data_IF_198521710192
#
_entry.id   IF_198521710192
#
_cell.length_a   1.000
_cell.length_b   1.000
_cell.length_c   1.000
_cell.angle_alpha   90.00
_cell.angle_beta   90.00
_cell.angle_gamma   90.00
#
_symmetry.space_group_name_H-M   'P 1'
#
loop_
_entity.id
_entity.type
_entity.pdbx_description
1 polymer ?
#
# COMPACT_ATOMS: atom_id res chain seq x y z
N UNK A 1 -11.57 -24.14 -26.44
CA UNK A 1 -11.39 -23.77 -25.03
C UNK A 1 -10.12 -23.72 -25.34
N UNK A 2 -8.50 -22.50 -25.09
CA UNK A 2 -7.87 -22.27 -25.40
C UNK A 2 -6.89 -23.14 -23.60
N UNK A 3 -6.16 -23.60 -24.01
CA UNK A 3 -5.48 -24.58 -22.71
C UNK A 3 -4.52 -23.55 -22.18
N UNK A 4 -5.03 -22.71 -21.10
CA UNK A 4 -3.95 -21.99 -20.30
C UNK A 4 -2.64 -22.62 -19.66
N UNK A 5 -1.37 -22.22 -20.47
CA UNK A 5 -0.22 -22.25 -20.06
C UNK A 5 0.38 -22.58 -18.53
N UNK A 6 0.52 -23.54 -18.03
CA UNK A 6 0.36 -23.43 -16.46
C UNK A 6 2.40 -22.54 -16.96
N UNK A 7 2.06 -21.95 -15.83
CA UNK A 7 3.42 -20.55 -15.35
C UNK A 7 3.63 -21.50 -14.47
N UNK A 8 4.58 -22.49 -14.78
CA UNK A 8 5.15 -23.43 -13.68
C UNK A 8 6.96 -22.78 -13.46
N UNK A 9 7.20 -21.93 -12.53
CA UNK A 9 8.84 -21.64 -12.76
C UNK A 9 9.04 -20.01 -12.84
N UNK A 10 8.01 -19.21 -12.61
CA UNK A 10 8.27 -17.79 -12.41
C UNK A 10 8.60 -17.36 -11.47
N UNK A 11 9.24 -16.69 -10.92
CA UNK A 11 9.58 -16.52 -9.37
C UNK A 11 8.93 -15.49 -9.74
N UNK A 12 8.16 -14.55 -8.38
CA UNK A 12 7.59 -13.17 -7.70
C UNK A 12 8.65 -12.27 -8.72
N UNK A 13 9.18 -11.88 -8.84
CA UNK A 13 9.98 -11.03 -9.07
C UNK A 13 10.20 -11.25 -10.91
N UNK A 14 10.25 -12.29 -11.72
CA UNK A 14 10.04 -12.05 -13.24
C UNK A 14 8.83 -11.87 -13.41
N UNK A 15 7.67 -12.29 -12.78
CA UNK A 15 6.40 -11.68 -12.50
C UNK A 15 5.72 -10.50 -12.73
N UNK A 16 6.30 -9.63 -11.32
CA UNK A 16 6.37 -8.02 -11.48
C UNK A 16 7.12 -7.15 -12.42
N UNK A 17 8.39 -7.97 -12.96
CA UNK A 17 9.48 -7.41 -13.94
C UNK A 17 8.36 -7.30 -15.05
N UNK A 18 7.57 -8.43 -15.34
CA UNK A 18 6.76 -8.84 -16.59
C UNK A 18 5.73 -7.67 -16.73
N UNK A 19 5.03 -7.36 -15.45
CA UNK A 19 3.68 -6.37 -15.45
C UNK A 19 3.92 -5.10 -15.63
N UNK A 20 5.16 -4.91 -14.96
CA UNK A 20 6.14 -3.29 -15.27
C UNK A 20 6.98 -3.22 -16.39
N UNK A 21 7.02 -3.84 -17.44
CA UNK A 21 8.19 -4.19 -18.72
C UNK A 21 7.81 -2.81 -19.36
N UNK A 22 6.81 -2.52 -19.53
CA UNK A 22 6.63 -0.54 -20.49
C UNK A 22 6.53 0.25 -19.44
N UNK A 23 6.78 0.32 -17.99
CA UNK A 23 7.33 1.04 -16.96
C UNK A 23 8.88 1.56 -17.21
N UNK A 24 8.95 2.25 -18.39
CA UNK A 24 10.30 2.62 -18.26
C UNK A 24 10.69 4.18 -17.80
N UNK A 25 12.08 4.90 -17.65
CA UNK A 25 11.59 5.98 -17.21
C UNK A 25 11.25 7.18 -17.73
N UNK A 26 11.42 6.81 -18.87
CA UNK A 26 10.68 8.17 -20.12
C UNK A 26 9.43 7.92 -19.82
N UNK A 27 8.47 6.59 -19.56
CA UNK A 27 7.59 6.75 -19.53
C UNK A 27 6.66 7.14 -17.93
N UNK A 28 7.71 7.62 -17.01
CA UNK A 28 7.29 7.75 -15.53
C UNK A 28 7.72 9.66 -15.82
N UNK A 29 8.26 10.08 -16.69
CA UNK A 29 8.86 11.52 -16.97
C UNK A 29 7.78 12.13 -17.44
N UNK A 30 6.81 11.49 -18.60
CA UNK A 30 6.06 11.50 -19.62
C UNK A 30 4.74 11.93 -18.65
N UNK A 31 4.57 10.66 -17.60
CA UNK A 31 3.17 10.59 -17.01
C UNK A 31 3.45 11.73 -15.92
N UNK A 32 4.38 12.95 -15.73
CA UNK A 32 4.47 13.70 -14.51
C UNK A 32 4.20 14.65 -15.28
N UNK A 33 5.24 15.01 -16.42
CA UNK A 33 5.07 16.06 -17.23
C UNK A 33 3.27 16.08 -17.87
N UNK A 34 2.72 15.41 -18.33
CA UNK A 34 1.45 15.27 -18.32
C UNK A 34 0.51 15.92 -17.53
N UNK A 35 0.83 16.09 -16.51
CA UNK A 35 0.10 16.31 -15.17
C UNK A 35 0.71 18.11 -15.01
N UNK A 36 1.32 18.50 -15.94
CA UNK A 36 2.18 20.24 -15.63
C UNK A 36 3.04 20.13 -14.89
N UNK A 37 4.06 18.84 -14.45
CA UNK A 37 5.06 18.88 -13.45
C UNK A 37 6.19 19.32 -14.31
N UNK A 38 7.37 20.53 -14.06
CA UNK A 38 8.37 20.80 -14.82
C UNK A 38 9.57 19.16 -14.28
N UNK A 39 9.50 18.19 -14.71
CA UNK A 39 10.57 17.29 -14.57
C UNK A 39 11.90 17.57 -15.23
N UNK A 40 12.92 17.27 -14.29
CA UNK A 40 14.35 17.78 -15.15
C UNK A 40 15.21 16.55 -15.47
N UNK A 41 14.70 15.26 -15.40
CA UNK A 41 15.30 14.05 -16.02
C UNK A 41 15.47 13.17 -14.52
N UNK A 42 15.61 13.92 -13.78
CA UNK A 42 16.36 13.09 -12.93
C UNK A 42 15.13 11.98 -12.24
N UNK A 43 15.43 10.79 -11.74
CA UNK A 43 14.55 10.40 -10.85
C UNK A 43 15.06 9.18 -10.47
N UNK A 44 15.02 8.51 -9.32
CA UNK A 44 15.42 7.38 -8.43
C UNK A 44 14.42 6.49 -8.13
N UNK A 45 14.37 5.05 -8.28
CA UNK A 45 13.67 4.08 -7.70
C UNK A 45 13.51 4.31 -6.60
N UNK A 46 12.78 3.93 -5.58
CA UNK A 46 12.50 3.86 -3.85
C UNK A 46 12.37 2.39 -4.32
N UNK A 47 12.56 1.75 -2.79
CA UNK A 47 12.28 0.76 -2.39
C UNK A 47 10.39 0.44 -2.25
N UNK A 48 10.20 -0.81 -2.81
CA UNK A 48 8.54 -0.96 -2.81
C UNK A 48 8.51 -2.05 -3.29
N UNK A 49 7.51 -3.05 -2.73
CA UNK A 49 7.48 -4.50 -2.57
C UNK A 49 6.34 -4.81 -3.66
N UNK A 50 5.01 -4.36 -3.93
CA UNK A 50 4.23 -4.19 -4.77
C UNK A 50 4.17 -3.07 -6.17
N UNK A 51 4.41 -1.93 -5.70
CA UNK A 51 3.69 -1.10 -6.23
C UNK A 51 5.43 -0.79 -6.89
N UNK A 52 5.37 0.50 -7.70
CA UNK A 52 6.27 1.29 -8.39
C UNK A 52 6.90 2.75 -7.91
N UNK A 53 7.61 2.87 -7.01
CA UNK A 53 7.48 4.30 -6.40
C UNK A 53 9.00 4.98 -6.65
N UNK A 54 8.94 6.09 -7.62
CA UNK A 54 10.30 7.08 -7.88
C UNK A 54 9.87 8.11 -7.14
N UNK A 55 11.38 8.61 -6.63
CA UNK A 55 11.50 9.89 -6.84
C UNK A 55 11.71 10.75 -7.76
N UNK A 56 11.11 11.81 -8.19
CA UNK A 56 11.80 12.36 -9.22
C UNK A 56 11.72 14.05 -8.82
N UNK A 57 12.77 14.31 -9.75
CA UNK A 57 13.24 16.07 -9.43
C UNK A 57 12.51 16.49 -10.53
N UNK A 58 12.29 17.88 -10.11
CA UNK A 58 11.61 19.02 -10.86
C UNK A 58 12.66 20.25 -10.82
N UNK A 59 12.43 21.12 -12.03
CA UNK A 59 13.20 22.31 -12.33
C UNK A 59 13.44 23.61 -11.54
N UNK A 60 12.41 23.12 -10.06
CA UNK A 60 12.91 24.13 -9.28
C UNK A 60 13.59 23.44 -7.91
N UNK A 61 14.55 22.50 -8.51
CA UNK A 61 14.99 21.95 -7.44
C UNK A 61 14.04 21.28 -6.40
N UNK A 62 12.60 21.01 -6.39
CA UNK A 62 11.94 20.22 -5.05
C UNK A 62 12.12 18.87 -6.00
N UNK A 63 11.07 18.13 -5.40
CA UNK A 63 11.05 16.52 -5.71
C UNK A 63 9.75 16.19 -5.24
N UNK A 64 8.95 15.17 -6.16
CA UNK A 64 7.84 14.39 -5.68
C UNK A 64 8.15 12.85 -5.82
N UNK A 65 7.34 12.59 -5.13
CA UNK A 65 7.28 11.14 -5.21
C UNK A 65 6.15 10.45 -6.33
N UNK A 66 6.57 9.61 -7.00
CA UNK A 66 5.37 9.33 -7.99
C UNK A 66 4.89 7.67 -7.87
N UNK A 67 3.72 7.18 -7.28
CA UNK A 67 3.58 5.89 -6.91
C UNK A 67 2.69 5.51 -7.98
N UNK A 68 3.19 4.28 -8.73
CA UNK A 68 2.00 3.44 -9.86
C UNK A 68 1.60 2.63 -9.56
N UNK A 69 0.32 2.16 -9.57
CA UNK A 69 -0.19 1.37 -9.14
C UNK A 69 0.05 -0.34 -10.05
N UNK A 70 0.18 -1.29 -8.96
CA UNK A 70 0.35 -2.56 -9.90
C UNK A 70 -0.90 -2.87 -10.64
N UNK A 71 -1.01 -3.24 -12.17
CA UNK A 71 -2.40 -3.10 -12.93
C UNK A 71 -2.54 -4.36 -12.26
N UNK A 72 -4.19 -4.69 -12.21
CA UNK A 72 -5.03 -5.39 -11.79
C UNK A 72 -5.12 -5.52 -10.26
N UNK A 73 -4.40 -5.13 -9.57
CA UNK A 73 -4.32 -5.42 -8.30
C UNK A 73 -5.48 -4.84 -7.36
N UNK A 74 -5.57 -3.55 -8.00
CA UNK A 74 -7.02 -2.40 -7.52
C UNK A 74 -7.54 -1.58 -8.15
N UNK A 75 -8.83 -1.49 -8.21
CA UNK A 75 -9.72 -0.91 -9.14
C UNK A 75 -9.50 0.44 -8.65
N UNK A 76 -9.52 1.31 -9.43
CA UNK A 76 -9.87 2.60 -9.10
C UNK A 76 -10.66 3.49 -7.99
N UNK A 77 -12.01 2.70 -7.67
CA UNK A 77 -12.27 2.66 -6.52
C UNK A 77 -11.66 2.63 -5.63
N UNK A 78 -11.00 1.82 -5.22
CA UNK A 78 -10.52 0.95 -3.98
C UNK A 78 -9.19 2.00 -3.69
N UNK A 79 -8.85 2.78 -4.57
CA UNK A 79 -7.08 3.48 -4.46
C UNK A 79 -7.91 4.95 -4.23
N UNK A 80 -9.25 5.37 -4.62
CA UNK A 80 -9.57 6.52 -4.05
C UNK A 80 -10.07 6.76 -3.19
N UNK A 81 -10.84 5.14 -2.79
CA UNK A 81 -11.59 5.19 -1.16
C UNK A 81 -10.27 5.57 -0.06
N UNK A 82 -9.11 4.80 -0.41
CA UNK A 82 -7.97 4.91 0.16
C UNK A 82 -7.49 6.79 0.16
N UNK A 83 -7.33 7.82 -1.30
CA UNK A 83 -6.86 8.57 -1.27
C UNK A 83 -7.83 9.52 -0.25
N UNK A 84 -9.16 9.28 0.07
CA UNK A 84 -9.85 9.56 0.60
C UNK A 84 -9.94 9.89 2.06
N UNK A 85 -9.52 8.46 2.33
CA UNK A 85 -9.25 8.45 3.46
C UNK A 85 -8.05 9.34 4.15
N UNK A 86 -6.97 9.23 3.57
CA UNK A 86 -5.56 10.00 3.81
C UNK A 86 -5.99 11.23 3.95
N UNK A 87 -6.48 11.95 2.95
CA UNK A 87 -7.79 13.22 3.05
C UNK A 87 -8.26 13.57 4.15
N UNK A 88 -8.68 13.07 4.78
CA UNK A 88 -9.18 12.67 6.11
C UNK A 88 -8.32 12.95 7.16
N UNK A 89 -7.33 12.35 7.54
CA UNK A 89 -6.61 11.96 8.19
C UNK A 89 -5.59 13.10 8.01
N UNK A 90 -5.54 13.76 6.65
CA UNK A 90 -4.39 14.98 7.23
C UNK A 90 -4.89 16.61 7.19
N UNK A 91 -6.77 16.02 7.10
CA UNK A 91 -7.69 17.31 7.52
C UNK A 91 -7.98 17.28 9.20
N UNK A 92 -7.29 16.41 10.07
CA UNK A 92 -7.32 16.47 11.12
C UNK A 92 -5.72 16.70 11.97
N UNK A 93 -5.07 17.17 11.03
CA UNK A 93 -3.91 16.77 11.74
C UNK A 93 -3.03 15.86 11.45
N UNK A 94 -3.24 15.11 11.18
CA UNK A 94 -2.53 13.38 11.16
C UNK A 94 -1.35 13.56 10.07
N UNK A 95 -0.22 13.76 11.14
CA UNK A 95 0.96 13.84 9.79
C UNK A 95 1.35 12.52 8.95
N UNK A 96 0.50 12.80 7.87
CA UNK A 96 0.11 12.11 6.62
C UNK A 96 0.73 12.40 5.39
N UNK A 97 1.59 11.67 5.05
CA UNK A 97 2.35 12.36 3.18
C UNK A 97 0.89 11.54 2.34
N UNK A 98 -0.31 11.91 2.07
CA UNK A 98 -1.47 11.97 1.03
C UNK A 98 -0.98 11.81 -0.39
N UNK A 99 -1.66 11.61 -1.47
CA UNK A 99 -1.18 12.04 -2.81
C UNK A 99 -1.65 13.63 -2.63
N UNK A 100 -1.21 14.51 -3.99
CA UNK A 100 -1.46 15.61 -3.91
C UNK A 100 -2.46 15.93 -5.19
N UNK A 101 -3.28 17.12 -5.29
CA UNK A 101 -4.42 16.77 -5.81
C UNK A 101 -4.26 17.82 -6.72
N UNK A 102 -3.76 17.43 -8.46
CA UNK A 102 -3.63 17.61 -9.73
C UNK A 102 -4.69 17.50 -10.91
N UNK A 103 -4.73 18.23 -11.44
CA UNK A 103 -5.76 19.17 -12.37
C UNK A 103 -7.58 18.34 -11.88
N UNK A 104 -7.55 18.74 -10.22
CA UNK A 104 -8.70 17.90 -9.35
C UNK A 104 -8.66 16.86 -9.23
N UNK A 105 -8.07 16.42 -9.42
CA UNK A 105 -7.59 14.62 -9.15
C UNK A 105 -6.64 14.08 -8.29
N UNK A 106 -6.61 12.87 -7.28
CA UNK A 106 -5.88 12.26 -6.62
C UNK A 106 -4.95 11.15 -7.51
N UNK A 107 -5.83 10.65 -8.34
CA UNK A 107 -5.48 9.33 -9.13
C UNK A 107 -5.26 9.73 -10.62
N UNK A 108 -4.63 9.39 -11.57
CA UNK A 108 -4.23 9.97 -12.75
C UNK A 108 -3.72 8.25 -13.46
N UNK A 109 -3.91 8.69 -14.90
CA UNK A 109 -3.58 7.47 -15.63
C UNK A 109 -2.83 7.90 -16.66
N UNK A 110 -1.85 7.46 -16.89
CA UNK A 110 -0.87 7.08 -18.68
C UNK A 110 -0.28 6.30 -18.68
N UNK A 111 0.11 5.51 -19.81
CA UNK A 111 0.42 4.33 -20.68
C UNK A 111 -0.11 3.19 -19.82
N UNK A 112 -1.37 3.17 -19.63
CA UNK A 112 -2.07 1.92 -18.82
C UNK A 112 -1.18 1.76 -17.46
N UNK A 113 -0.99 2.43 -17.11
CA UNK A 113 -0.54 2.78 -15.56
C UNK A 113 -1.50 3.53 -15.06
N UNK A 114 -2.25 3.50 -13.42
CA UNK A 114 -2.51 4.22 -12.65
C UNK A 114 -1.94 4.65 -11.93
N UNK A 115 -0.97 5.90 -11.55
CA UNK A 115 -0.49 6.38 -10.50
C UNK A 115 -1.18 7.52 -10.03
N UNK A 116 -0.71 7.79 -8.37
CA UNK A 116 -0.42 9.17 -7.55
C UNK A 116 0.92 9.84 -7.28
N UNK A 117 0.84 11.06 -7.16
CA UNK A 117 1.82 11.77 -6.70
C UNK A 117 1.63 12.48 -5.28
N UNK A 118 2.80 12.55 -4.81
CA UNK A 118 2.65 12.98 -3.12
C UNK A 118 3.56 14.00 -3.34
N UNK A 119 3.98 15.10 -2.25
CA UNK A 119 5.52 15.67 -1.90
C UNK A 119 6.54 14.66 -1.57
N UNK A 120 7.24 14.58 -1.86
CA UNK A 120 8.54 14.18 -1.13
C UNK A 120 8.66 14.54 0.76
N UNK A 121 8.56 13.48 1.38
CA UNK A 121 9.33 13.73 2.45
C UNK A 121 10.37 13.19 3.22
N UNK A 122 11.37 13.72 3.66
CA UNK A 122 12.52 13.37 3.76
C UNK A 122 12.20 12.69 5.59
N UNK A 123 13.29 11.32 5.81
CA UNK A 123 12.83 11.31 7.71
C UNK A 123 14.00 10.06 7.61
N UNK A 124 13.73 9.21 8.96
CA UNK A 124 14.38 8.12 8.89
C UNK A 124 13.53 7.15 9.42
N UNK A 125 13.27 5.69 9.60
CA UNK A 125 12.76 4.41 10.13
C UNK A 125 12.97 5.26 11.81
N UNK A 126 11.75 5.26 12.02
CA UNK A 126 11.45 5.48 14.09
C UNK A 126 13.14 4.05 14.80
N UNK A 127 13.36 4.92 15.61
CA UNK A 127 14.09 3.73 16.93
C UNK A 127 12.94 3.49 17.98
N UNK A 128 12.30 2.66 17.69
CA UNK A 128 11.07 1.90 18.58
C UNK A 128 11.48 1.81 20.00
N UNK A 129 12.65 1.67 20.38
CA UNK A 129 13.54 1.41 21.47
C UNK A 129 13.34 2.66 22.31
N UNK A 130 13.31 3.94 21.60
CA UNK A 130 13.24 5.39 22.42
C UNK A 130 11.65 5.29 22.72
N UNK A 131 11.51 5.25 24.36
CA UNK A 131 10.38 5.39 24.76
C UNK A 131 9.45 7.11 24.09
N UNK A 132 9.92 8.10 23.83
CA UNK A 132 9.85 9.20 23.55
C UNK A 132 9.30 9.28 22.18
N UNK A 133 10.02 8.08 21.12
CA UNK A 133 9.66 7.81 19.65
C UNK A 133 8.33 7.29 20.06
N UNK A 134 8.66 5.80 20.82
CA UNK A 134 7.32 5.32 20.80
C UNK A 134 5.96 5.61 21.23
N UNK A 135 5.53 6.61 22.21
CA UNK A 135 5.03 7.44 22.44
C UNK A 135 3.76 8.46 21.25
N UNK A 136 5.09 9.03 20.96
CA UNK A 136 4.63 9.84 19.62
C UNK A 136 3.79 8.44 18.61
N UNK A 137 4.91 8.01 18.24
CA UNK A 137 4.05 6.69 16.94
C UNK A 137 2.86 6.21 17.26
N UNK A 138 2.52 5.99 18.77
CA UNK A 138 1.34 5.13 19.51
C UNK A 138 0.47 5.70 19.70
N UNK A 139 0.72 7.79 19.77
CA UNK A 139 -0.49 8.54 20.17
C UNK A 139 -1.48 8.80 18.42
N UNK A 140 -0.09 8.57 17.60
CA UNK A 140 -0.68 8.91 15.81
C UNK A 140 -1.94 7.81 15.70
N UNK A 141 -1.15 6.54 15.94
CA UNK A 141 -1.97 5.85 15.26
C UNK A 141 -2.80 5.32 16.52
N UNK A 142 -3.15 5.51 17.35
CA UNK A 142 -4.27 5.85 18.18
C UNK A 142 -5.31 7.20 16.91
N UNK A 143 -4.77 8.00 16.94
CA UNK A 143 -5.47 9.36 16.52
C UNK A 143 -6.18 8.87 14.68
N UNK A 144 -5.19 7.55 14.05
CA UNK A 144 -5.47 7.25 12.73
C UNK A 144 -6.86 6.58 13.09
N UNK A 145 -6.72 5.74 14.16
CA UNK A 145 -7.97 4.56 14.38
C UNK A 145 -9.56 5.20 14.95
N UNK A 146 -9.11 6.57 15.62
CA UNK A 146 -10.14 7.53 15.85
C UNK A 146 -10.99 7.93 14.54
N UNK A 147 -10.47 8.44 13.71
CA UNK A 147 -10.48 9.06 12.28
C UNK A 147 -11.21 7.49 11.44
N UNK A 148 -10.64 6.64 11.62
CA UNK A 148 -10.58 5.33 10.94
C UNK A 148 -12.31 4.65 11.61
N UNK A 149 -12.47 4.93 12.70
CA UNK A 149 -14.12 4.69 13.43
C UNK A 149 -14.93 5.60 12.70
N UNK A 150 -14.82 6.17 12.22
CA UNK A 150 -16.44 7.44 11.83
C UNK A 150 -16.96 6.67 10.48
N UNK A 151 -16.29 5.88 9.79
CA UNK A 151 -17.17 5.35 8.38
C UNK A 151 -16.08 3.72 8.02
N UNK A 152 -16.44 3.20 7.35
CA UNK A 152 -16.21 1.60 7.12
C UNK A 152 -15.20 2.06 5.46
N UNK A 153 -14.67 1.04 4.84
CA UNK A 153 -14.37 1.05 3.69
C UNK A 153 -15.82 0.59 2.67
N UNK A 154 -15.92 0.83 1.57
CA UNK A 154 -16.85 -0.07 1.20
C UNK A 154 -16.59 -0.03 0.02
N UNK A 155 -15.36 -0.19 -0.67
CA UNK A 155 -14.54 -1.06 -2.01
C UNK A 155 -13.66 -1.78 -1.53
N UNK A 156 -12.56 -1.09 -0.92
CA UNK A 156 -11.55 -2.20 0.04
C UNK A 156 -11.73 -3.14 0.69
N UNK A 157 -11.63 -4.17 0.21
CA UNK A 157 -11.74 -5.79 1.58
C UNK A 157 -11.88 -5.38 3.02
N UNK A 158 -12.28 -5.98 3.76
CA UNK A 158 -12.26 -6.47 5.08
C UNK A 158 -11.78 -7.54 5.25
N UNK A 159 -10.81 -7.06 6.23
CA UNK A 159 -9.95 -8.09 7.34
C UNK A 159 -11.06 -9.42 7.82
N UNK A 160 -11.30 -10.46 7.42
CA UNK A 160 -12.46 -11.71 7.33
C UNK A 160 -11.59 -13.29 7.56
N UNK A 161 -12.05 -13.68 8.16
CA UNK A 161 -12.16 -15.20 7.94
C UNK A 161 -11.70 -15.76 6.07
N UNK A 162 -13.27 -15.36 5.85
CA UNK A 162 -13.50 -15.86 4.12
C UNK A 162 -12.29 -15.31 3.63
N UNK A 163 -12.26 -14.04 3.55
CA UNK A 163 -11.43 -13.13 2.18
C UNK A 163 -9.93 -13.60 2.76
N UNK A 164 -9.34 -13.50 4.08
CA UNK A 164 -8.18 -13.50 4.48
C UNK A 164 -7.45 -14.78 4.55
N UNK A 165 -8.36 -16.43 4.95
CA UNK A 165 -7.73 -17.35 5.16
C UNK A 165 -8.99 -18.06 4.40
N UNK A 166 -9.93 -18.38 4.23
CA UNK A 166 -10.66 -19.45 3.25
C UNK A 166 -10.66 -19.06 1.59
N UNK A 167 -10.89 -17.94 1.42
CA UNK A 167 -10.56 -17.81 -0.39
C UNK A 167 -9.11 -17.88 -0.24
N UNK A 168 -8.03 -17.32 0.50
CA UNK A 168 -6.55 -17.78 0.14
C UNK A 168 -6.58 -19.11 -0.07
N UNK A 169 -7.07 -19.77 0.53
CA UNK A 169 -6.66 -21.78 1.15
C UNK A 169 -7.31 -22.23 -0.62
N UNK A 170 -8.23 -21.48 -0.61
CA UNK A 170 -9.10 -22.18 -1.73
C UNK A 170 -8.16 -21.93 -3.00
N UNK A 171 -8.05 -20.84 -3.06
CA UNK A 171 -7.08 -19.90 -4.40
C UNK A 171 -5.60 -20.82 -4.85
N UNK A 172 -5.20 -21.14 -3.72
CA UNK A 172 -3.83 -21.78 -3.54
C UNK A 172 -4.09 -23.53 -4.05
N UNK A 173 -5.22 -24.26 -3.34
CA UNK A 173 -5.52 -25.50 -4.16
C UNK A 173 -6.21 -25.24 -5.28
N UNK A 174 -6.97 -24.54 -5.85
CA UNK A 174 -7.43 -24.36 -7.29
C UNK A 174 -6.34 -24.07 -8.50
N UNK A 175 -5.32 -23.25 -7.88
CA UNK A 175 -4.46 -23.19 -8.92
C UNK A 175 -3.08 -24.27 -8.60
N UNK A 176 -3.32 -25.27 -8.29
CA UNK A 176 -2.36 -25.90 -7.28
C UNK A 176 -1.06 -26.07 -6.87
N UNK A 177 -0.87 -24.60 -6.41
CA UNK A 177 0.24 -24.63 -5.86
C UNK A 177 1.13 -25.59 -4.65
N UNK A 178 -0.10 -26.38 -3.94
CA UNK A 178 0.44 -27.19 -3.07
C UNK A 178 0.65 -28.29 -3.61
N UNK A 179 1.71 -29.09 -3.72
CA UNK A 179 1.97 -30.61 -4.09
C UNK A 179 1.19 -31.56 -4.19
N UNK A 180 0.75 -32.16 -4.76
CA UNK A 180 -0.59 -33.27 -4.89
C UNK A 180 -0.29 -34.44 -3.79
N UNK A 181 1.18 -34.39 -3.16
CA UNK A 181 1.38 -35.63 -2.03
C UNK A 181 1.41 -35.05 -0.97
N UNK A 182 1.22 -33.53 -0.72
CA UNK A 182 1.04 -32.65 0.63
C UNK A 182 0.00 -32.60 0.71
N UNK A 183 -0.87 -32.00 -0.53
CA UNK A 183 -2.59 -31.48 -0.54
C UNK A 183 -3.09 -32.06 1.01
N UNK A 184 -3.30 -33.09 1.29
CA UNK A 184 -3.94 -33.51 2.16
C UNK A 184 -3.73 -33.31 3.60
N UNK A 185 -2.24 -33.37 3.99
CA UNK A 185 -1.61 -33.12 5.40
C UNK A 185 -1.71 -31.14 5.53
N UNK A 186 -1.49 -30.75 4.46
CA UNK A 186 -1.39 -29.12 4.31
C UNK A 186 -3.10 -28.65 4.37
N UNK A 187 -4.16 -29.15 3.74
CA UNK A 187 -5.71 -28.93 4.02
C UNK A 187 -5.89 -29.23 5.35
N UNK A 188 -5.35 -30.28 6.11
CA UNK A 188 -5.62 -30.58 7.48
C UNK A 188 -5.18 -29.70 8.80
N UNK A 189 -4.09 -28.86 8.35
CA UNK A 189 -3.83 -28.05 9.21
C UNK A 189 -4.02 -27.10 9.33
N UNK A 190 -4.10 -26.72 7.65
CA UNK A 190 -4.83 -24.82 7.29
C UNK A 190 -5.90 -24.98 7.98
N UNK A 191 -6.91 -25.98 7.60
CA UNK A 191 -8.42 -25.96 8.20
C UNK A 191 -8.27 -25.98 9.79
N UNK A 192 -7.34 -26.38 10.44
CA UNK A 192 -7.60 -26.64 11.92
C UNK A 192 -7.12 -24.85 12.41
N UNK A 193 -6.04 -24.19 11.71
CA UNK A 193 -5.72 -23.01 12.00
C UNK A 193 -6.93 -22.20 11.22
N UNK A 194 -7.51 -22.26 10.55
CA UNK A 194 -8.96 -21.80 10.16
C UNK A 194 -10.11 -21.66 11.25
N UNK A 195 -10.55 -22.65 11.87
CA UNK A 195 -11.14 -23.08 12.81
C UNK A 195 -11.00 -22.54 14.23
N UNK A 196 -9.38 -22.50 14.75
CA UNK A 196 -9.23 -21.56 15.86
C UNK A 196 -9.40 -20.19 15.58
N UNK A 197 -8.82 -19.64 14.26
CA UNK A 197 -8.80 -18.27 14.06
C UNK A 197 -10.36 -17.99 13.77
N UNK A 198 -11.71 -18.28 13.36
CA UNK A 198 -12.59 -18.51 13.66
C UNK A 198 -13.84 -18.81 14.97
N UNK A 199 -13.12 -19.31 16.19
CA UNK A 199 -13.95 -19.29 17.00
C UNK A 199 -13.00 -17.93 17.98
N UNK A 200 -12.29 -17.85 17.71
CA UNK A 200 -11.20 -16.48 18.20
C UNK A 200 -12.21 -14.86 17.64
N UNK A 201 -12.36 -14.99 15.92
CA UNK A 201 -13.13 -14.10 15.98
C UNK A 201 -14.70 -13.74 16.49
N UNK A 202 -15.07 -15.03 16.67
CA UNK A 202 -16.81 -14.92 16.93
C UNK A 202 -16.59 -14.18 18.49
N UNK A 203 -15.58 -14.60 19.33
CA UNK A 203 -15.54 -14.84 20.98
C UNK A 203 -15.13 -13.47 20.94
N UNK A 204 -14.37 -12.68 20.21
CA UNK A 204 -14.24 -11.23 20.01
C UNK A 204 -14.78 -10.58 19.11
N UNK A 205 -16.16 -9.81 18.60
CA UNK A 205 -16.46 -9.43 17.83
C UNK A 205 -15.92 -8.00 17.93
N UNK A 206 -15.30 -7.56 16.53
CA UNK A 206 -14.62 -5.96 16.33
C UNK A 206 -15.57 -5.19 15.72
N UNK A 207 -16.04 -4.13 16.06
CA UNK A 207 -16.09 -3.25 14.79
C UNK A 207 -14.94 -2.80 13.86
N UNK A 208 -15.45 -3.12 12.90
CA UNK A 208 -14.69 -3.03 11.87
C UNK A 208 -13.98 -1.28 11.65
N UNK A 209 -13.38 -1.30 11.13
CA UNK A 209 -12.59 0.50 11.32
C UNK A 209 -11.54 0.65 10.40
N UNK A 210 -11.67 1.40 9.77
CA UNK A 210 -9.95 1.71 8.59
C UNK A 210 -8.91 1.97 9.32
N UNK A 211 -7.70 1.40 8.90
CA UNK A 211 -6.74 1.01 9.41
C UNK A 211 -5.89 1.76 8.33
N UNK A 212 -3.89 1.65 9.09
CA UNK A 212 -3.38 2.29 8.14
C UNK A 212 -3.16 0.93 7.14
N UNK A 213 -3.30 -0.02 7.60
CA UNK A 213 -3.37 -1.40 7.12
C UNK A 213 -1.72 -2.09 7.34
N UNK A 214 -0.35 -1.52 6.96
CA UNK A 214 0.67 -1.73 6.66
C UNK A 214 1.33 -1.11 7.66
N UNK A 215 0.99 -0.86 8.79
CA UNK A 215 2.11 0.69 9.94
C UNK A 215 2.79 -0.55 10.34
N UNK A 216 4.05 -0.88 10.07
CA UNK A 216 5.35 -0.79 10.41
C UNK A 216 6.55 0.18 10.14
N UNK A 217 7.66 -0.11 10.94
CA UNK A 217 8.62 1.49 11.26
C UNK A 217 9.23 1.58 9.59
N UNK A 218 9.31 0.73 8.48
CA UNK A 218 9.66 1.49 7.17
C UNK A 218 8.84 2.11 6.33
N UNK A 219 6.94 2.47 7.19
CA UNK A 219 6.47 3.25 6.51
C UNK A 219 6.02 4.46 8.17
N UNK A 220 7.24 4.25 8.22
CA UNK A 220 6.96 5.98 8.97
C UNK A 220 8.32 6.47 8.75
N UNK A 221 8.29 7.71 8.63
CA UNK A 221 9.49 9.06 8.13
C UNK A 221 9.75 9.52 9.41
N UNK A 222 10.50 9.55 10.49
CA UNK A 222 10.60 10.09 11.78
C UNK A 222 11.80 11.24 11.12
N UNK A 223 11.43 12.30 11.98
CA UNK A 223 11.89 13.87 11.95
C UNK A 223 12.27 14.38 13.22
N UNK A 224 13.23 14.11 14.04
CA UNK A 224 13.72 14.84 15.03
C UNK A 224 12.79 16.04 15.63
N UNK A 225 12.21 15.51 16.66
CA UNK A 225 11.11 16.90 17.27
C UNK A 225 11.68 18.12 17.35
N UNK A 226 12.86 18.67 17.72
CA UNK A 226 13.32 19.79 17.69
C UNK A 226 13.59 20.58 16.38
N UNK A 227 13.49 20.19 15.15
CA UNK A 227 13.49 20.17 13.65
C UNK A 227 11.95 20.63 13.16
N UNK A 228 12.09 21.41 12.41
CA UNK A 228 10.75 21.88 11.81
C UNK A 228 9.73 20.60 11.26
N UNK A 229 8.44 20.56 11.61
CA UNK A 229 7.87 19.35 11.00
C UNK A 229 8.47 18.11 11.64
N UNK A 230 8.84 18.00 12.90
CA UNK A 230 9.68 16.72 13.77
C UNK A 230 8.53 15.84 14.10
N UNK A 231 8.62 15.01 14.76
CA UNK A 231 7.99 13.73 14.70
C UNK A 231 7.43 12.37 13.47
N UNK A 232 6.48 11.95 13.54
CA UNK A 232 6.42 10.76 13.10
C UNK A 232 5.62 11.27 11.58
N UNK A 233 5.81 10.76 10.08
CA UNK A 233 5.28 11.21 9.34
C UNK A 233 4.77 9.65 8.38
N UNK A 234 3.25 9.66 8.65
CA UNK A 234 2.66 8.49 8.08
C UNK A 234 3.10 8.27 6.61
N UNK A 235 2.83 7.14 5.80
CA UNK A 235 3.53 6.77 4.29
C UNK A 235 2.59 5.46 4.09
N UNK A 236 1.97 5.16 2.60
CA UNK A 236 1.42 4.18 2.24
C UNK A 236 0.32 3.30 2.84
N UNK A 237 -0.99 3.76 2.70
CA UNK A 237 -1.95 3.31 3.36
C UNK A 237 -2.53 2.30 2.33
N UNK A 238 -1.99 1.49 1.42
CA UNK A 238 -2.56 1.12 0.36
C UNK A 238 -2.53 -0.67 0.62
N UNK A 239 -2.01 -0.98 1.60
CA UNK A 239 -2.09 -2.63 2.05
C UNK A 239 -3.76 -2.77 2.52
#
# INVERSE_FOLDING_TARGET
>A
MPRTKRLSGVSEEELQAHVYASLTPDVVLDALSSLGLAVDGRLNALSSYENRVYQVMLDDNCSVVAKFYRPGRWRDVQILEEHQFAAELMAEEIPLVGPMQLHGATLHHAHGFAFSVSTRRGGRMPELDDAEVLEWVGRFIGRIHNVGARQKFEARPSLNIQTFAIDSRDWLMGQQFIPLDQQTEWLAVCNQAIDIATEKFDRHPAHPIRLHGDCHPGNILWTPTDLPNGGPHFVDLDE
#
